data_IF_899578162786
#
_entry.id   IF_899578162786
#
_cell.length_a   1.000
_cell.length_b   1.000
_cell.length_c   1.000
_cell.angle_alpha   90.00
_cell.angle_beta   90.00
_cell.angle_gamma   90.00
#
_symmetry.space_group_name_H-M   'P 1'
#
loop_
_entity.id
_entity.type
_entity.pdbx_description
1 polymer ?
#
# COMPACT_ATOMS: atom_id res chain seq x y z
N UNK A 1 -21.87 7.83 -44.42
CA UNK A 1 -21.85 6.69 -43.26
C UNK A 1 -19.96 7.42 -42.69
N UNK A 2 -19.22 7.47 -43.43
CA UNK A 2 -18.21 7.79 -42.97
C UNK A 2 -17.66 8.64 -41.95
N UNK A 3 -18.09 9.71 -41.95
CA UNK A 3 -18.56 10.93 -40.66
C UNK A 3 -18.89 10.53 -39.01
N UNK A 4 -19.70 9.43 -39.28
CA UNK A 4 -20.12 8.80 -37.78
C UNK A 4 -18.91 8.10 -36.84
N UNK A 5 -18.24 7.06 -38.29
CA UNK A 5 -17.04 6.66 -37.60
C UNK A 5 -16.11 7.68 -36.36
N UNK A 6 -15.68 8.68 -37.17
CA UNK A 6 -15.16 9.95 -37.23
C UNK A 6 -14.88 10.43 -35.74
N UNK A 7 -16.53 10.96 -35.68
CA UNK A 7 -17.72 11.15 -34.12
C UNK A 7 -17.05 10.29 -33.49
N UNK A 8 -17.25 8.62 -33.61
CA UNK A 8 -16.96 7.68 -32.39
C UNK A 8 -15.55 7.71 -31.83
N UNK A 9 -14.82 7.84 -32.65
CA UNK A 9 -13.03 7.69 -32.72
C UNK A 9 -13.25 8.88 -31.62
N UNK A 10 -13.46 9.86 -31.90
CA UNK A 10 -12.99 11.30 -30.89
C UNK A 10 -13.92 11.20 -29.81
N UNK A 11 -15.08 10.58 -29.63
CA UNK A 11 -15.77 10.38 -27.98
C UNK A 11 -15.31 9.41 -27.01
N UNK A 12 -14.31 8.52 -27.68
CA UNK A 12 -13.43 7.56 -26.71
C UNK A 12 -12.69 8.30 -26.25
N UNK A 13 -11.59 9.08 -26.99
CA UNK A 13 -10.47 9.33 -26.16
C UNK A 13 -11.20 10.48 -24.78
N UNK A 14 -12.62 11.34 -24.59
CA UNK A 14 -12.90 11.86 -23.46
C UNK A 14 -12.80 10.76 -22.33
N UNK A 15 -13.38 9.33 -22.50
CA UNK A 15 -13.61 8.26 -21.40
C UNK A 15 -12.51 7.74 -20.77
N UNK A 16 -11.18 7.96 -20.78
CA UNK A 16 -9.80 7.82 -20.52
C UNK A 16 -8.57 8.44 -19.77
N UNK A 17 -9.59 9.45 -19.39
CA UNK A 17 -9.16 10.33 -17.74
C UNK A 17 -9.51 9.37 -16.59
N UNK A 18 -9.53 7.93 -16.51
CA UNK A 18 -9.40 7.08 -15.69
C UNK A 18 -8.54 6.55 -15.58
N UNK A 19 -7.00 7.62 -15.06
CA UNK A 19 -6.26 6.41 -14.74
C UNK A 19 -6.38 6.08 -13.25
N UNK A 20 -7.34 5.51 -12.95
CA UNK A 20 -7.13 4.81 -11.89
C UNK A 20 -5.74 3.99 -11.82
N UNK A 21 -4.91 4.45 -10.87
CA UNK A 21 -3.81 3.43 -10.22
C UNK A 21 -4.60 2.98 -9.19
N UNK A 22 -5.20 1.84 -9.50
CA UNK A 22 -5.67 0.12 -8.85
C UNK A 22 -4.53 -0.24 -8.38
N UNK A 23 -3.88 -0.04 -6.75
CA UNK A 23 -3.03 -0.74 -6.61
C UNK A 23 -1.61 -0.24 -6.11
N UNK A 24 -1.38 1.37 -5.83
CA UNK A 24 -0.36 2.33 -5.78
C UNK A 24 0.69 1.61 -4.51
N UNK A 25 0.48 0.57 -4.04
CA UNK A 25 1.25 -0.34 -3.07
C UNK A 25 2.45 -0.97 -3.25
N UNK A 26 2.22 -1.74 -4.43
CA UNK A 26 3.47 -2.54 -5.15
C UNK A 26 4.57 -1.90 -4.93
N UNK A 27 4.73 -0.79 -5.07
CA UNK A 27 5.85 0.33 -4.70
C UNK A 27 6.57 -0.33 -3.73
N UNK A 28 5.32 0.08 -2.59
CA UNK A 28 5.82 -0.19 -0.53
C UNK A 28 5.92 -1.16 -0.41
N UNK A 29 4.93 -2.35 -1.69
CA UNK A 29 5.47 -3.43 -1.06
C UNK A 29 6.99 -4.08 -1.69
N UNK A 30 7.77 -3.71 -2.84
CA UNK A 30 9.19 -3.84 -3.20
C UNK A 30 9.81 -2.98 -2.22
N UNK A 31 8.96 -1.98 -1.77
CA UNK A 31 10.64 -1.29 -0.40
C UNK A 31 10.43 -1.85 0.26
N UNK A 32 9.65 -2.12 1.62
CA UNK A 32 9.32 -3.12 2.39
C UNK A 32 10.15 -4.98 2.29
N UNK A 33 10.48 -5.33 1.53
CA UNK A 33 11.12 -6.54 1.02
C UNK A 33 12.04 -6.91 1.65
N UNK A 34 12.75 -5.42 2.36
CA UNK A 34 13.67 -6.33 3.79
C UNK A 34 12.87 -6.57 4.89
N UNK A 35 11.92 -6.10 5.17
CA UNK A 35 11.09 -6.76 6.19
C UNK A 35 10.19 -7.65 5.46
N UNK A 36 9.85 -8.28 4.81
CA UNK A 36 9.46 -9.66 4.40
C UNK A 36 9.39 -10.71 5.48
N UNK A 37 11.27 -10.84 5.71
CA UNK A 37 11.29 -12.34 7.07
C UNK A 37 10.61 -12.03 7.86
N UNK A 38 10.95 -10.70 8.83
CA UNK A 38 10.36 -10.36 9.98
C UNK A 38 8.92 -10.83 10.27
N UNK A 39 8.31 -9.79 9.50
CA UNK A 39 6.81 -10.28 9.07
C UNK A 39 6.57 -11.18 8.64
N UNK A 40 6.59 -12.14 7.90
CA UNK A 40 6.71 -13.82 7.19
C UNK A 40 6.92 -15.00 8.31
N UNK A 41 7.17 -14.07 10.05
CA UNK A 41 8.01 -15.01 10.83
C UNK A 41 8.92 -15.80 10.78
N UNK A 42 10.15 -15.42 9.75
CA UNK A 42 10.95 -16.31 8.99
C UNK A 42 12.55 -15.25 10.03
N UNK A 43 12.45 -14.55 10.66
CA UNK A 43 12.99 -13.19 11.29
C UNK A 43 12.91 -13.39 12.87
N UNK A 44 13.27 -13.37 13.73
CA UNK A 44 13.20 -12.99 15.62
C UNK A 44 13.14 -11.74 15.45
N UNK A 45 13.88 -11.06 14.54
CA UNK A 45 14.34 -9.61 14.73
C UNK A 45 14.39 -8.56 13.25
N UNK A 46 13.76 -7.27 13.10
CA UNK A 46 13.94 -6.62 11.92
C UNK A 46 15.22 -6.23 11.98
N UNK A 47 15.88 -6.42 10.82
CA UNK A 47 17.02 -5.57 10.34
C UNK A 47 16.98 -4.29 10.12
N UNK A 48 18.45 -3.57 10.43
CA UNK A 48 18.50 -1.79 10.44
C UNK A 48 17.58 -1.73 9.13
N UNK A 49 18.13 -1.96 7.65
CA UNK A 49 17.59 -1.70 6.90
C UNK A 49 16.31 -1.81 6.54
N UNK A 50 15.54 -2.99 7.12
CA UNK A 50 14.00 -2.66 7.08
C UNK A 50 13.14 -1.54 8.18
N UNK A 51 13.83 -1.59 9.24
CA UNK A 51 13.53 -0.07 9.90
C UNK A 51 14.13 1.48 9.03
N UNK A 52 14.74 1.46 8.58
CA UNK A 52 15.02 3.12 7.68
C UNK A 52 14.11 2.83 6.58
N UNK A 53 13.68 1.68 6.33
CA UNK A 53 12.57 1.64 4.93
C UNK A 53 11.25 1.76 5.45
N UNK A 54 11.38 1.65 6.58
CA UNK A 54 9.60 1.82 7.70
C UNK A 54 9.65 2.89 7.78
N UNK A 55 11.01 3.70 8.01
CA UNK A 55 10.17 5.40 8.64
C UNK A 55 10.28 6.06 6.94
N UNK A 56 10.97 5.52 5.82
CA UNK A 56 10.52 6.45 4.78
C UNK A 56 8.99 6.04 4.41
N UNK A 57 8.70 4.97 4.16
CA UNK A 57 7.27 4.15 3.92
C UNK A 57 6.18 4.92 5.21
N UNK A 58 6.43 5.11 6.04
CA UNK A 58 5.67 5.99 7.25
C UNK A 58 4.97 7.58 6.95
N UNK A 59 6.38 7.51 6.23
CA UNK A 59 6.34 8.92 5.60
C UNK A 59 5.69 9.29 4.27
N UNK A 60 6.10 8.58 3.42
CA UNK A 60 5.85 8.39 1.77
C UNK A 60 4.56 7.73 1.65
N UNK A 61 4.33 6.96 2.21
CA UNK A 61 2.74 5.90 1.39
C UNK A 61 2.09 5.16 2.91
N UNK A 62 1.81 6.35 4.07
CA UNK A 62 1.23 5.51 5.55
C UNK A 62 0.05 4.72 5.15
N UNK A 63 -0.41 4.58 3.88
CA UNK A 63 -1.66 4.13 3.51
C UNK A 63 -1.55 2.75 3.15
N UNK A 64 -0.57 2.61 2.34
CA UNK A 64 -0.08 1.10 2.09
C UNK A 64 0.81 0.32 3.15
N UNK A 65 1.41 1.09 3.92
CA UNK A 65 1.49 0.43 4.94
C UNK A 65 0.64 0.15 6.56
N UNK A 66 -0.65 0.46 6.17
CA UNK A 66 -1.78 0.43 6.85
C UNK A 66 -2.46 -0.73 6.37
N UNK A 67 -2.62 -0.83 5.22
CA UNK A 67 -2.79 -2.32 4.51
C UNK A 67 -2.32 -3.78 4.80
N UNK A 68 -0.68 -3.59 5.18
CA UNK A 68 0.05 -4.35 5.60
C UNK A 68 -0.01 -4.58 6.19
N UNK A 69 -0.30 -3.54 7.34
CA UNK A 69 -0.65 -4.29 8.82
C UNK A 69 -1.69 -4.52 9.36
N UNK A 70 -2.80 -4.26 8.64
CA UNK A 70 -4.42 -4.66 8.54
C UNK A 70 -4.47 -6.03 7.94
N UNK A 71 -3.03 -6.32 7.07
CA UNK A 71 -2.67 -7.29 6.68
C UNK A 71 -3.68 -7.96 5.40
N UNK A 72 -4.67 -6.69 4.84
CA UNK A 72 -5.18 -7.08 3.39
C UNK A 72 -3.95 -7.23 2.71
N UNK A 73 -3.07 -6.84 2.59
CA UNK A 73 -1.38 -7.16 2.09
C UNK A 73 -1.62 -8.67 1.55
N UNK A 74 -2.27 -9.66 2.50
CA UNK A 74 -2.38 -11.10 2.17
C UNK A 74 -2.40 -11.31 0.70
N UNK A 75 -3.31 -10.11 -0.34
CA UNK A 75 -4.18 -10.25 -1.36
C UNK A 75 -2.93 -9.83 -2.22
N UNK A 76 -1.57 -9.65 -1.72
CA UNK A 76 -0.39 -9.36 -2.70
C UNK A 76 0.27 -10.81 -2.76
N UNK A 77 -0.63 -11.83 -2.34
CA UNK A 77 0.54 -13.73 -2.71
C UNK A 77 1.35 -13.42 -1.57
N UNK A 78 1.52 -12.71 -0.56
CA UNK A 78 2.95 -12.59 0.47
C UNK A 78 2.08 -13.46 1.79
N UNK A 79 2.39 -13.97 2.64
CA UNK A 79 2.43 -14.68 3.83
C UNK A 79 2.49 -14.21 4.97
N UNK A 80 2.00 -13.36 5.26
CA UNK A 80 2.20 -12.25 6.43
C UNK A 80 1.89 -12.64 7.58
N UNK A 81 2.65 -12.56 8.57
CA UNK A 81 1.65 -12.86 10.06
C UNK A 81 1.40 -11.42 10.47
N UNK A 82 0.15 -10.93 10.56
CA UNK A 82 -0.54 -10.05 11.50
C UNK A 82 0.19 -9.83 13.00
N UNK A 83 0.56 -10.33 13.48
CA UNK A 83 0.99 -10.00 14.78
C UNK A 83 2.78 -9.34 14.56
N UNK A 84 2.77 -10.02 13.86
CA UNK A 84 5.14 -9.67 13.68
C UNK A 84 4.36 -8.48 13.31
N UNK A 85 3.77 -7.99 12.36
CA UNK A 85 3.70 -6.84 11.29
C UNK A 85 3.11 -5.78 12.64
N UNK A 86 2.43 -5.75 13.40
CA UNK A 86 2.24 -5.04 14.15
C UNK A 86 2.99 -4.54 15.46
N UNK A 87 3.95 -5.69 15.72
CA UNK A 87 5.45 -5.63 16.30
C UNK A 87 6.16 -5.00 16.23
N UNK A 88 6.31 -4.86 14.58
CA UNK A 88 7.54 -3.86 13.64
C UNK A 88 7.79 -2.48 13.66
N UNK A 89 6.16 -1.52 13.90
CA UNK A 89 6.51 -0.41 14.34
C UNK A 89 7.72 0.04 15.61
N UNK A 90 6.76 -1.28 16.59
CA UNK A 90 7.63 -0.72 17.78
C UNK A 90 8.75 -1.40 17.76
N UNK A 91 9.44 -2.19 17.23
CA UNK A 91 10.81 -2.73 16.72
C UNK A 91 12.16 -1.62 16.53
N UNK A 92 11.59 -1.14 15.39
CA UNK A 92 11.77 -0.40 14.14
C UNK A 92 11.76 1.64 15.44
N UNK A 93 11.04 1.54 16.10
CA UNK A 93 10.40 2.96 17.10
C UNK A 93 10.12 3.54 16.06
N UNK A 94 9.77 3.22 14.93
CA UNK A 94 9.10 4.13 13.80
C UNK A 94 7.71 4.68 14.61
N UNK A 95 7.46 5.84 14.87
CA UNK A 95 5.48 6.56 14.80
C UNK A 95 4.47 6.19 13.79
N UNK A 96 4.61 4.89 13.54
CA UNK A 96 3.11 4.67 12.78
C UNK A 96 1.89 5.15 13.29
N UNK A 97 1.28 5.58 12.69
CA UNK A 97 -0.40 5.87 13.48
C UNK A 97 -1.04 4.27 13.75
N UNK A 98 -1.80 4.44 14.62
CA UNK A 98 -2.68 3.09 14.92
C UNK A 98 -3.58 2.92 14.16
N UNK A 99 -3.61 1.60 14.14
CA UNK A 99 -4.34 0.88 12.85
C UNK A 99 -6.03 1.50 12.68
N UNK A 100 -6.18 1.51 14.16
CA UNK A 100 -7.72 2.64 13.83
C UNK A 100 -7.59 3.28 13.12
N UNK A 101 -6.58 4.20 12.64
CA UNK A 101 -6.42 5.54 12.25
C UNK A 101 -6.23 5.32 10.81
N UNK A 102 -5.52 3.99 10.31
CA UNK A 102 -5.29 3.53 9.05
C UNK A 102 -7.09 3.19 8.52
N UNK A 103 -7.97 2.93 9.18
CA UNK A 103 -9.26 2.47 9.02
C UNK A 103 -9.61 4.16 8.16
N UNK A 104 -9.90 4.98 9.21
CA UNK A 104 -10.26 6.26 8.81
C UNK A 104 -9.42 6.65 7.49
N UNK A 105 -8.27 6.68 7.37
CA UNK A 105 -7.59 7.79 6.25
C UNK A 105 -7.92 6.23 4.78
N UNK A 106 -8.54 5.03 4.94
CA UNK A 106 -9.19 4.09 4.48
C UNK A 106 -9.99 4.69 3.74
N UNK A 107 -11.48 5.23 4.91
CA UNK A 107 -12.78 5.45 4.56
C UNK A 107 -12.47 7.28 3.62
N UNK A 108 -11.13 8.12 4.27
CA UNK A 108 -11.08 9.35 3.73
C UNK A 108 -11.38 9.13 2.26
N UNK A 109 -11.09 8.18 1.36
CA UNK A 109 -11.09 8.03 0.17
C UNK A 109 -11.90 7.14 -0.38
N UNK A 110 -12.57 6.70 0.05
CA UNK A 110 -14.11 5.96 -0.21
C UNK A 110 -14.97 7.40 -0.20
N UNK A 111 -14.44 8.60 0.29
CA UNK A 111 -15.25 9.95 0.35
C UNK A 111 -14.81 11.02 0.04
N UNK A 112 -13.80 11.18 -0.97
CA UNK A 112 -12.86 11.79 -1.78
C UNK A 112 -13.97 11.52 -3.22
N UNK A 113 -14.37 12.97 -3.35
CA UNK A 113 -15.45 13.17 -5.01
C UNK A 113 -14.01 13.08 -6.18
#
# INVERSE_FOLDING_TARGET
>A
MEIVAIALILATMLASKAVAQNNGCSSVMMTLSPCLDFIGSKALAPGFSCCTTLAGVVQTDPRCLCMVLDGTAASFGIAINHTRALELPGFCKVQAPPISQCTGLLILRSVAP
#
